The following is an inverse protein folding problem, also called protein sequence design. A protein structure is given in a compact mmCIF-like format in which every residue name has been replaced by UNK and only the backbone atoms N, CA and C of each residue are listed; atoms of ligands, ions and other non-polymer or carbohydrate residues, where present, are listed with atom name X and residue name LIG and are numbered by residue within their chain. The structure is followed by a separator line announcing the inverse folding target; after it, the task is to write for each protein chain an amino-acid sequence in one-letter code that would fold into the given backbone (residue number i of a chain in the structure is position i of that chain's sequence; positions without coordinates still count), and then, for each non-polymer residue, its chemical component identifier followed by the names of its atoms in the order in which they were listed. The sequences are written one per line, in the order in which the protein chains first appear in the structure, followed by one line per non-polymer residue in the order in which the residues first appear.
data_IF_999737767868
#
_entry.id   IF_999737767868
#
_cell.length_a   1.000
_cell.length_b   1.000
_cell.length_c   1.000
_cell.angle_alpha   90.00
_cell.angle_beta   90.00
_cell.angle_gamma   90.00
#
_symmetry.space_group_name_H-M   'P 1'
#
loop_
_entity.id
_entity.type
_entity.pdbx_description
1 polymer ?
#
# COMPACT_ATOMS: atom_id res chain seq x y z
N UNK A 1 -34.76 -13.75 20.65
CA UNK A 1 -33.91 -12.73 20.45
C UNK A 1 -32.37 -13.35 20.13
N UNK A 2 -32.16 -13.13 19.06
CA UNK A 2 -30.86 -14.17 18.26
C UNK A 2 -29.57 -12.43 18.17
N UNK A 3 -28.51 -12.88 19.12
CA UNK A 3 -27.61 -12.76 19.35
C UNK A 3 -26.62 -12.28 17.99
N UNK A 4 -26.09 -11.12 17.93
CA UNK A 4 -24.90 -10.89 16.90
C UNK A 4 -23.83 -12.29 16.20
N UNK A 5 -24.08 -12.59 17.23
CA UNK A 5 -22.87 -14.48 16.90
C UNK A 5 -23.58 -15.34 15.97
N UNK A 6 -24.96 -14.97 15.48
CA UNK A 6 -25.61 -16.32 14.98
C UNK A 6 -25.42 -16.11 13.10
N UNK A 7 -25.28 -14.19 13.30
CA UNK A 7 -25.27 -13.65 11.67
C UNK A 7 -23.78 -14.10 10.59
N UNK A 8 -23.11 -14.38 11.54
CA UNK A 8 -21.69 -14.62 10.77
C UNK A 8 -21.41 -16.57 10.70
N UNK A 9 -22.52 -16.76 10.78
CA UNK A 9 -22.22 -18.15 10.27
C UNK A 9 -22.86 -18.73 8.93
N UNK A 10 -23.13 -17.57 8.50
CA UNK A 10 -24.23 -17.77 6.51
C UNK A 10 -23.26 -17.00 5.45
N UNK A 11 -22.22 -17.20 5.32
CA UNK A 11 -21.68 -17.02 3.82
C UNK A 11 -20.31 -18.06 3.89
N UNK A 12 -20.22 -18.95 4.85
CA UNK A 12 -19.34 -20.26 4.12
C UNK A 12 -20.03 -20.76 3.14
N UNK A 13 -20.51 -20.73 2.11
CA UNK A 13 -20.65 -20.89 0.57
C UNK A 13 -19.95 -20.69 -0.58
N UNK A 14 -18.57 -20.54 -0.98
CA UNK A 14 -17.66 -20.91 -1.72
C UNK A 14 -17.17 -21.53 -2.05
N UNK A 15 -17.31 -22.87 -1.81
CA UNK A 15 -17.10 -23.87 -2.81
C UNK A 15 -15.62 -24.45 -2.60
N UNK A 16 -15.60 -25.36 -1.62
CA UNK A 16 -14.52 -26.31 -2.00
C UNK A 16 -14.49 -26.85 -3.32
N UNK A 17 -13.23 -27.66 -3.85
CA UNK A 17 -13.21 -28.04 -5.03
C UNK A 17 -12.50 -27.32 -6.11
N UNK A 18 -11.74 -26.52 -6.35
CA UNK A 18 -10.29 -27.53 -7.44
C UNK A 18 -9.06 -27.09 -6.79
N UNK A 19 -8.10 -27.84 -7.22
CA UNK A 19 -7.20 -28.00 -7.27
C UNK A 19 -6.41 -28.01 -6.13
N UNK A 20 -5.80 -29.26 -5.56
CA UNK A 20 -4.62 -30.24 -5.69
C UNK A 20 -3.53 -29.88 -6.33
N UNK A 21 -2.05 -29.51 -6.36
CA UNK A 21 -1.39 -29.43 -6.97
C UNK A 21 -0.17 -27.93 -6.47
N UNK A 22 0.27 -27.64 -5.53
CA UNK A 22 1.77 -27.79 -5.82
C UNK A 22 2.30 -27.68 -4.58
N UNK A 23 3.15 -28.43 -4.05
CA UNK A 23 4.35 -28.40 -2.65
C UNK A 23 4.54 -30.00 -2.25
N UNK A 24 4.98 -30.63 -3.03
CA UNK A 24 5.91 -31.57 -2.65
C UNK A 24 6.92 -30.97 -2.15
N UNK A 25 7.46 -31.14 -0.70
CA UNK A 25 8.62 -31.34 -0.20
C UNK A 25 8.49 -29.37 0.83
N UNK A 26 8.36 -29.91 1.86
CA UNK A 26 8.69 -28.69 2.89
C UNK A 26 7.60 -27.75 3.21
N UNK A 27 6.36 -28.56 4.51
CA UNK A 27 5.67 -28.32 4.88
C UNK A 27 5.71 -26.91 5.80
N UNK A 28 5.46 -26.24 5.16
CA UNK A 28 5.35 -24.63 6.00
C UNK A 28 4.21 -24.74 6.40
N UNK A 29 3.69 -25.03 7.57
CA UNK A 29 1.89 -25.14 8.30
C UNK A 29 1.55 -23.76 8.37
N UNK A 30 0.97 -23.42 7.20
CA UNK A 30 0.08 -22.21 7.32
C UNK A 30 -0.92 -22.25 8.26
N UNK A 31 -0.58 -21.87 9.68
CA UNK A 31 -1.83 -21.82 10.02
C UNK A 31 -2.93 -21.06 9.91
N UNK A 32 -4.26 -21.46 9.94
CA UNK A 32 -5.70 -20.45 9.05
C UNK A 32 -5.63 -19.22 10.14
N UNK A 33 -5.24 -19.07 11.21
CA UNK A 33 -5.26 -17.79 11.89
C UNK A 33 -4.37 -16.71 11.91
N UNK A 34 -3.15 -17.21 10.94
CA UNK A 34 -2.02 -16.22 10.14
C UNK A 34 -2.94 -15.72 9.35
N UNK A 35 -3.07 -16.31 8.16
CA UNK A 35 -3.86 -16.03 7.49
C UNK A 35 -4.68 -15.12 7.56
N UNK A 36 -5.87 -15.46 8.34
CA UNK A 36 -7.09 -14.38 8.56
C UNK A 36 -6.44 -13.58 8.84
N UNK A 37 -5.26 -12.89 10.40
CA UNK A 37 -4.33 -12.00 10.08
C UNK A 37 -3.76 -10.92 9.23
N UNK A 38 -3.54 -11.61 8.00
CA UNK A 38 -2.44 -11.07 7.15
C UNK A 38 -3.44 -10.44 6.15
N UNK A 39 -4.38 -10.92 5.74
CA UNK A 39 -5.60 -10.34 5.09
C UNK A 39 -6.25 -8.99 5.31
N UNK A 40 -6.07 -8.48 6.78
CA UNK A 40 -6.47 -7.00 6.72
C UNK A 40 -5.50 -6.21 6.73
N UNK A 41 -4.20 -6.23 7.28
CA UNK A 41 -2.86 -5.97 6.55
C UNK A 41 -2.68 -5.25 5.37
N UNK A 42 -3.12 -6.73 4.16
CA UNK A 42 -2.91 -6.37 2.69
C UNK A 42 -3.96 -5.33 2.13
N UNK A 43 -4.97 -5.42 2.66
CA UNK A 43 -6.43 -4.91 2.05
C UNK A 43 -5.77 -2.82 2.38
N UNK A 44 -5.29 -2.87 3.54
CA UNK A 44 -4.85 -1.54 4.27
C UNK A 44 -3.18 -0.95 3.61
N UNK A 45 -2.45 -2.31 2.80
CA UNK A 45 -1.33 -1.63 1.65
C UNK A 45 -1.59 -1.20 0.60
N UNK A 46 -3.11 -1.81 0.14
CA UNK A 46 -3.39 -1.62 -1.43
C UNK A 46 -4.03 -0.05 -1.19
N UNK A 47 -4.63 0.53 0.11
CA UNK A 47 -5.14 1.51 0.37
C UNK A 47 -4.43 2.46 0.55
N UNK A 48 -3.38 2.09 1.49
CA UNK A 48 -2.13 2.92 1.82
C UNK A 48 -0.94 3.64 0.58
N UNK A 49 -0.97 1.95 -0.21
CA UNK A 49 -0.34 2.75 -1.69
C UNK A 49 -1.30 3.17 -2.43
N UNK A 50 -2.43 3.65 -2.70
CA UNK A 50 -3.19 3.99 -3.78
C UNK A 50 -3.34 5.83 -3.45
N UNK A 51 -3.22 5.52 -1.60
CA UNK A 51 -3.17 7.59 -1.60
C UNK A 51 -1.78 7.91 -1.73
N UNK A 52 -0.83 7.23 -1.80
CA UNK A 52 0.62 7.36 -2.01
C UNK A 52 0.88 7.75 -3.64
N UNK A 53 0.25 6.69 -4.59
CA UNK A 53 0.23 6.79 -5.78
C UNK A 53 -0.48 8.50 -6.06
N UNK A 54 -1.72 8.80 -5.70
CA UNK A 54 -2.29 9.91 -5.59
C UNK A 54 -1.30 10.92 -5.26
N UNK A 55 -0.64 11.02 -4.12
CA UNK A 55 -0.03 12.19 -4.00
C UNK A 55 1.69 12.35 -4.53
N UNK A 56 1.49 10.88 -4.95
CA UNK A 56 3.42 11.47 -6.18
C UNK A 56 2.44 11.95 -7.42
N UNK A 57 1.21 11.33 -8.18
CA UNK A 57 0.50 12.30 -9.56
C UNK A 57 0.21 13.57 -8.86
N UNK A 58 -0.06 13.94 -7.65
CA UNK A 58 -0.39 15.41 -7.53
C UNK A 58 0.82 16.20 -7.52
N UNK A 59 1.98 15.85 -6.92
CA UNK A 59 3.11 16.15 -7.13
C UNK A 59 3.84 16.37 -8.32
N UNK A 60 3.55 15.57 -9.49
CA UNK A 60 4.13 15.18 -10.36
C UNK A 60 2.89 16.71 -11.41
N UNK A 61 2.14 16.63 -11.19
CA UNK A 61 0.68 17.49 -12.06
C UNK A 61 1.70 18.87 -11.57
N UNK A 62 1.78 19.21 -9.91
CA UNK A 62 2.24 20.57 -9.54
C UNK A 62 3.56 21.05 -9.93
N UNK A 63 4.36 19.63 -10.46
CA UNK A 63 5.75 20.08 -10.98
C UNK A 63 6.17 20.58 -12.15
N UNK A 64 4.51 20.06 -13.16
CA UNK A 64 4.93 20.82 -14.65
C UNK A 64 4.36 21.59 -15.19
N UNK A 65 3.56 22.61 -13.69
CA UNK A 65 2.76 23.84 -13.39
C UNK A 65 4.24 24.38 -13.32
N UNK A 66 5.02 24.46 -12.71
CA UNK A 66 6.36 25.57 -12.48
C UNK A 66 7.39 25.27 -13.63
N UNK A 67 7.54 24.10 -14.18
CA UNK A 67 8.53 23.90 -15.07
C UNK A 67 8.50 22.80 -15.99
N UNK A 68 8.76 22.49 -16.81
CA UNK A 68 8.95 21.31 -17.81
C UNK A 68 10.70 20.45 -16.79
N UNK A 69 11.29 21.09 -16.32
CA UNK A 69 12.35 20.52 -15.86
C UNK A 69 12.03 20.24 -14.30
N UNK A 70 11.62 20.55 -14.00
CA UNK A 70 11.17 20.02 -12.17
C UNK A 70 10.16 19.11 -12.77
N UNK A 71 9.07 19.17 -13.57
CA UNK A 71 7.91 17.68 -13.49
C UNK A 71 8.86 16.60 -14.28
N UNK A 72 9.91 16.72 -15.13
CA UNK A 72 10.53 15.44 -15.27
C UNK A 72 11.27 15.27 -14.35
N UNK A 73 11.98 16.00 -13.55
CA UNK A 73 12.70 15.33 -12.38
C UNK A 73 11.80 14.63 -11.60
N UNK A 74 10.83 15.28 -11.33
CA UNK A 74 9.65 14.78 -10.62
C UNK A 74 9.38 13.17 -10.96
N UNK A 75 8.92 13.00 -11.97
CA UNK A 75 8.46 11.68 -12.56
C UNK A 75 9.41 11.03 -12.34
N UNK A 76 10.88 11.05 -12.92
CA UNK A 76 11.77 10.44 -12.65
C UNK A 76 12.18 9.82 -11.38
N UNK A 77 12.14 10.92 -10.32
CA UNK A 77 12.57 10.69 -8.94
C UNK A 77 11.47 9.77 -7.86
N UNK A 78 9.78 9.94 -8.45
CA UNK A 78 8.95 9.09 -7.80
C UNK A 78 8.87 7.64 -8.81
N UNK A 79 9.47 7.45 -10.08
CA UNK A 79 9.44 6.43 -10.47
C UNK A 79 10.15 5.32 -10.04
N UNK A 80 11.49 5.76 -9.40
CA UNK A 80 12.96 5.25 -9.11
C UNK A 80 12.25 4.58 -7.36
N UNK A 81 11.38 5.48 -6.93
CA UNK A 81 10.86 4.90 -5.20
C UNK A 81 10.03 3.97 -5.28
N UNK A 82 8.73 4.51 -6.72
CA UNK A 82 7.69 3.40 -6.92
C UNK A 82 7.95 2.20 -7.47
N UNK A 83 8.76 1.93 -8.34
CA UNK A 83 9.72 0.66 -8.74
C UNK A 83 9.69 -0.26 -7.61
N UNK A 84 10.61 -0.35 -6.42
CA UNK A 84 10.79 -1.05 -5.61
C UNK A 84 9.80 -1.12 -4.16
N UNK A 85 8.96 -0.12 -4.43
CA UNK A 85 7.76 -0.46 -3.60
C UNK A 85 6.51 -0.97 -4.18
N UNK A 86 6.19 -1.35 -5.43
CA UNK A 86 5.17 -1.53 -5.87
C UNK A 86 5.56 -3.42 -6.09
N UNK A 87 6.75 -3.73 -5.63
CA UNK A 87 7.24 -4.70 -5.82
C UNK A 87 7.22 -5.36 -4.56
N UNK A 88 7.74 -4.07 -3.33
CA UNK A 88 7.48 -4.86 -2.18
C UNK A 88 5.96 -5.48 -1.99
N UNK A 89 5.04 -4.25 -2.07
CA UNK A 89 3.73 -4.74 -1.77
C UNK A 89 2.98 -6.25 -2.47
N UNK A 90 3.38 -6.07 -3.63
CA UNK A 90 3.30 -7.63 -4.35
C UNK A 90 3.99 -8.56 -4.08
N UNK A 91 5.35 -8.20 -3.24
CA UNK A 91 5.40 -9.62 -2.15
C UNK A 91 4.82 -9.99 -0.91
N UNK A 92 4.17 -8.89 -0.67
CA UNK A 92 3.15 -8.98 0.88
C UNK A 92 1.51 -9.78 0.42
N UNK A 93 1.34 -9.16 -0.44
CA UNK A 93 0.34 -9.81 -1.01
C UNK A 93 0.21 -11.23 -1.36
N UNK A 94 1.38 -11.83 -2.23
CA UNK A 94 1.29 -13.00 -2.27
C UNK A 94 1.21 -13.72 -0.64
N UNK A 95 1.95 -13.52 -0.05
CA UNK A 95 2.19 -14.01 1.00
C UNK A 95 0.91 -13.72 2.48
N UNK A 96 0.06 -12.78 1.65
CA UNK A 96 -1.22 -12.91 2.28
C UNK A 96 -2.53 -13.75 1.22
N UNK A 97 -1.88 -14.83 0.49
CA UNK A 97 -2.89 -15.63 -0.13
C UNK A 97 -3.39 -14.96 -1.06
N UNK A 98 -2.95 -13.94 -1.90
CA UNK A 98 -3.31 -13.67 -2.92
C UNK A 98 -2.88 -14.33 -4.14
N UNK A 99 -3.60 -14.72 -5.62
CA UNK A 99 -3.17 -15.50 -6.36
C UNK A 99 -2.12 -14.57 -7.30
N UNK A 100 -1.15 -15.16 -7.64
CA UNK A 100 -0.38 -14.02 -8.66
C UNK A 100 -0.81 -12.93 -10.00
N UNK A 101 -1.69 -13.23 -10.27
CA UNK A 101 -2.80 -12.59 -11.24
C UNK A 101 -3.65 -11.32 -10.52
N UNK A 102 -4.18 -12.06 -9.26
CA UNK A 102 -5.15 -11.20 -8.09
C UNK A 102 -4.01 -9.70 -7.75
N UNK A 103 -2.79 -10.35 -7.08
CA UNK A 103 -1.69 -9.24 -6.70
C UNK A 103 -1.49 -8.32 -7.42
N UNK A 104 -1.05 -8.53 -8.89
CA UNK A 104 -0.37 -7.59 -10.00
C UNK A 104 -1.32 -6.65 -10.26
N UNK A 105 -2.96 -7.35 -10.37
CA UNK A 105 -4.25 -6.31 -10.74
C UNK A 105 -4.25 -5.48 -9.72
N UNK A 106 -4.38 -6.17 -8.29
CA UNK A 106 -4.95 -5.00 -7.20
C UNK A 106 -3.98 -3.79 -7.10
N UNK A 107 -2.56 -4.31 -7.45
CA UNK A 107 -1.34 -3.29 -7.34
C UNK A 107 -1.38 -2.48 -8.65
N UNK A 108 -1.30 -2.86 -9.22
CA UNK A 108 -1.13 -1.89 -10.21
C UNK A 108 -2.64 -1.08 -10.75
N UNK A 109 -3.86 -1.37 -10.09
CA UNK A 109 -5.38 -0.70 -9.53
C UNK A 109 -5.53 0.72 -8.97
N UNK A 110 -3.80 0.15 -7.39
CA UNK A 110 -3.67 0.97 -6.70
C UNK A 110 -2.97 2.29 -7.22
N UNK A 111 -1.79 1.46 -8.14
CA UNK A 111 -1.16 2.73 -8.93
C UNK A 111 -2.34 3.43 -9.32
N UNK A 112 -3.05 3.68 -10.36
CA UNK A 112 -3.84 4.70 -11.51
C UNK A 112 -4.44 5.20 -10.81
N UNK A 113 -4.57 5.55 -9.50
CA UNK A 113 -4.21 6.77 -8.72
C UNK A 113 -3.71 7.86 -8.51
N UNK A 114 -2.64 7.72 -9.03
CA UNK A 114 -1.75 8.83 -9.64
C UNK A 114 -1.66 9.56 -10.73
N UNK A 115 -3.12 8.71 -11.84
CA UNK A 115 -3.28 10.01 -12.64
C UNK A 115 -4.64 10.68 -12.69
N UNK A 116 -5.40 10.38 -11.21
CA UNK A 116 -6.44 11.12 -10.30
C UNK A 116 -5.66 12.55 -10.08
N UNK A 117 -4.10 12.25 -8.85
CA UNK A 117 -3.50 12.89 -8.62
C UNK A 117 -2.85 13.73 -9.41
N UNK A 118 -2.34 13.50 -10.60
CA UNK A 118 -1.38 13.91 -11.41
C UNK A 118 -2.84 15.45 -12.07
N UNK A 119 -4.12 14.89 -12.42
CA UNK A 119 -5.06 15.84 -12.90
C UNK A 119 -5.61 16.56 -11.95
N UNK A 120 -5.51 16.45 -10.67
CA UNK A 120 -5.74 17.42 -9.45
C UNK A 120 -4.44 18.64 -9.27
N UNK A 121 -3.02 18.03 -9.19
CA UNK A 121 -2.08 18.74 -9.48
C UNK A 121 -1.27 19.92 -10.56
N UNK A 122 -2.21 19.33 -11.88
CA UNK A 122 -2.04 20.42 -12.89
C UNK A 122 -3.42 21.79 -12.21
N UNK A 123 -4.44 20.87 -12.30
CA UNK A 123 -5.54 21.79 -11.91
C UNK A 123 -5.19 23.00 -10.52
N UNK A 124 -4.53 22.13 -9.85
CA UNK A 124 -4.51 23.34 -8.55
C UNK A 124 -2.87 24.14 -8.49
N UNK A 125 -2.04 22.94 -9.45
CA UNK A 125 -0.75 24.52 -9.95
C UNK A 125 -0.88 25.35 -10.54
N UNK A 126 -2.11 25.56 -11.53
CA UNK A 126 -2.12 26.82 -12.33
C UNK A 126 -2.45 28.23 -11.38
N UNK A 127 -3.16 27.50 -10.19
CA UNK A 127 -3.66 28.85 -9.01
C UNK A 127 -2.34 29.28 -8.63
N UNK A 128 -2.31 30.97 -8.47
CA UNK A 128 -1.12 31.46 -8.25
C UNK A 128 -1.01 30.71 -6.55
N UNK A 129 -0.03 30.34 -6.09
CA UNK A 129 0.84 29.61 -4.98
C UNK A 129 0.33 28.30 -4.70
N UNK A 130 -0.15 27.78 -5.66
CA UNK A 130 -1.04 26.23 -5.33
C UNK A 130 0.45 25.28 -5.64
N UNK A 131 1.05 25.25 -6.64
CA UNK A 131 2.06 24.54 -6.57
C UNK A 131 2.87 24.47 -5.30
N UNK A 132 3.23 25.66 -4.74
CA UNK A 132 3.47 25.62 -3.11
C UNK A 132 2.95 25.01 -2.28
N UNK A 133 1.57 25.18 -1.95
CA UNK A 133 0.65 24.26 -1.30
C UNK A 133 0.80 22.73 -1.48
N UNK A 134 0.54 22.63 -2.62
CA UNK A 134 0.63 20.99 -3.20
C UNK A 134 2.35 20.69 -2.57
N UNK A 135 3.20 20.94 -3.09
CA UNK A 135 4.55 20.33 -2.36
C UNK A 135 4.49 20.54 -0.96
N UNK A 136 3.99 21.62 -0.17
CA UNK A 136 3.96 21.58 1.11
C UNK A 136 3.48 20.60 1.44
N UNK A 137 1.99 20.10 1.05
CA UNK A 137 0.94 19.13 1.55
C UNK A 137 2.06 17.36 1.47
N UNK A 138 2.59 17.53 -0.18
CA UNK A 138 2.84 16.13 -0.21
C UNK A 138 4.16 15.65 0.37
N UNK A 139 5.50 16.30 0.53
CA UNK A 139 6.52 16.90 1.74
C UNK A 139 6.14 16.56 3.15
N UNK A 140 4.93 16.86 3.23
CA UNK A 140 3.94 16.79 4.62
C UNK A 140 3.88 15.33 4.72
N UNK A 141 3.18 14.75 4.57
CA UNK A 141 2.29 13.34 4.03
C UNK A 141 3.91 12.12 3.94
N UNK A 142 4.80 12.62 2.90
CA UNK A 142 5.74 12.10 3.14
C UNK A 142 6.89 11.75 3.96
N UNK A 143 7.09 13.02 4.81
CA UNK A 143 7.55 12.76 5.93
C UNK A 143 6.98 12.07 7.03
N UNK A 144 5.65 12.24 7.38
CA UNK A 144 4.47 11.43 7.96
C UNK A 144 5.18 10.29 7.93
N UNK A 145 4.73 9.42 6.53
CA UNK A 145 4.88 7.84 6.62
C UNK A 145 6.51 7.62 6.76
N UNK A 146 7.30 8.34 6.37
CA UNK A 146 8.83 7.47 6.66
C UNK A 146 8.73 7.75 8.54
N UNK A 147 8.55 8.97 9.08
CA UNK A 147 8.77 9.06 10.56
C UNK A 147 7.81 8.11 11.22
N UNK A 148 6.95 7.53 10.60
CA UNK A 148 6.04 6.62 11.24
C UNK A 148 6.68 5.02 11.23
N UNK A 149 6.88 5.37 10.11
CA UNK A 149 7.83 3.47 9.96
C UNK A 149 9.05 3.58 10.37
N UNK A 150 9.89 4.59 10.89
CA UNK A 150 11.24 4.98 11.51
C UNK A 150 10.95 4.62 13.10
N UNK A 151 10.09 5.07 13.72
CA UNK A 151 9.72 5.24 14.87
C UNK A 151 9.07 3.82 15.61
N UNK A 152 8.12 3.04 14.64
CA UNK A 152 8.33 1.75 15.10
C UNK A 152 8.84 0.35 15.23
N UNK A 153 9.76 0.52 14.32
CA UNK A 153 10.70 -0.25 14.35
C UNK A 153 11.64 -0.59 15.59
N UNK A 154 12.26 0.63 16.29
CA UNK A 154 13.01 0.56 17.96
C UNK A 154 11.86 0.08 18.76
N UNK A 155 10.97 0.60 18.75
CA UNK A 155 10.00 0.48 19.73
C UNK A 155 9.49 -1.21 20.05
N UNK A 156 8.96 -1.80 18.89
CA UNK A 156 9.08 -3.26 18.43
C UNK A 156 9.73 -4.22 19.05
N UNK A 157 11.38 -3.98 19.13
CA UNK A 157 12.56 -4.24 19.54
C UNK A 157 12.38 -4.20 20.80
N UNK A 158 12.22 -3.24 21.50
CA UNK A 158 12.52 -2.75 22.88
C UNK A 158 11.36 -3.58 23.74
N UNK A 159 10.10 -3.58 23.33
CA UNK A 159 9.54 -4.29 24.08
C UNK A 159 9.62 -5.65 24.10
N UNK A 160 10.40 -6.35 22.71
CA UNK A 160 10.48 -7.43 22.89
C UNK A 160 11.52 -8.38 23.51
N UNK A 161 12.72 -7.40 23.12
CA UNK A 161 14.05 -7.58 24.19
C UNK A 161 13.32 -7.93 25.78
N UNK A 162 12.01 -6.86 26.67
CA UNK A 162 11.98 -6.40 27.82
C UNK A 162 11.09 -8.15 27.95
N UNK A 163 10.31 -8.52 27.00
CA UNK A 163 10.48 -9.47 27.18
C UNK A 163 10.72 -10.68 27.29
N UNK A 164 12.15 -10.56 27.02
CA UNK A 164 13.22 -11.84 27.33
C UNK A 164 13.72 -11.97 28.37
N UNK A 165 13.85 -10.77 29.32
CA UNK A 165 14.79 -10.36 30.47
C UNK A 165 13.59 -10.99 31.41
N UNK A 166 12.46 -11.32 31.63
CA UNK A 166 11.57 -11.39 32.66
C UNK A 166 10.67 -12.94 31.95
#
# INVERSE_FOLDING_TARGET
MKTASDLYASTDNFDTETKKGCCDGMLVKCNGERLAQITPVAWMILFGDSVHNMMDGLTIGAGFTQSLSIGITLCISIMLEELPHEFGDFAILLSAGFSVKWALICNFLSSCSAYIGLIIGLAIGEVPSGATVVFALTTGFFLYISLSDMVRRPLTLQNSYSKMLK
#
